data_IF_826837593997
#
_entry.id   IF_826837593997
#
_cell.length_a   1.000
_cell.length_b   1.000
_cell.length_c   1.000
_cell.angle_alpha   90.00
_cell.angle_beta   90.00
_cell.angle_gamma   90.00
#
_symmetry.space_group_name_H-M   'P 1'
#
loop_
_entity.id
_entity.type
_entity.pdbx_description
1 polymer ?
#
# COMPACT_ATOMS: atom_id res chain seq x y z
N UNK A 1 13.99 -13.71 0.73
CA UNK A 1 13.19 -12.74 1.55
C UNK A 1 13.77 -11.34 1.36
N UNK A 2 15.08 -11.15 0.39
CA UNK A 2 14.94 -9.73 -0.23
C UNK A 2 14.09 -9.22 -1.07
N UNK A 3 13.14 -10.22 -2.02
CA UNK A 3 12.79 -9.43 -3.00
C UNK A 3 11.23 -9.39 -3.08
N UNK A 4 11.04 -9.32 -1.21
CA UNK A 4 9.41 -8.44 -0.84
C UNK A 4 10.03 -7.36 -0.39
N UNK A 5 10.86 -7.44 0.37
CA UNK A 5 11.33 -5.87 0.57
C UNK A 5 11.71 -5.12 -0.15
N UNK A 6 12.30 -5.43 -1.51
CA UNK A 6 12.53 -4.83 -2.37
C UNK A 6 11.50 -4.24 -3.15
N UNK A 7 10.07 -5.39 -3.39
CA UNK A 7 9.38 -5.17 -3.84
C UNK A 7 8.18 -3.91 -3.27
N UNK A 8 8.06 -3.78 -1.84
CA UNK A 8 7.70 -2.76 -0.99
C UNK A 8 8.13 -1.59 -1.34
N UNK A 9 9.63 -1.43 -1.35
CA UNK A 9 10.65 -0.04 -1.60
C UNK A 9 10.10 0.70 -2.92
N UNK A 10 9.83 -0.02 -4.11
CA UNK A 10 9.76 -0.09 -5.39
C UNK A 10 8.07 0.87 -5.39
N UNK A 11 6.88 0.05 -4.74
CA UNK A 11 5.47 0.38 -4.56
C UNK A 11 5.82 2.10 -3.97
N UNK A 12 6.43 1.90 -2.85
CA UNK A 12 6.57 3.32 -2.13
C UNK A 12 7.33 4.74 -2.80
N UNK A 13 8.59 3.78 -3.58
CA UNK A 13 8.93 4.77 -4.32
C UNK A 13 8.41 5.69 -5.08
N UNK A 14 7.38 4.68 -6.01
CA UNK A 14 6.91 5.26 -7.49
C UNK A 14 5.42 4.54 -7.38
N UNK A 15 4.23 5.00 -6.25
CA UNK A 15 2.87 4.36 -6.31
C UNK A 15 2.45 5.25 -7.69
N UNK A 16 1.59 4.58 -8.79
CA UNK A 16 0.37 4.31 -9.33
C UNK A 16 -0.31 6.05 -8.29
N UNK A 17 -0.48 5.58 -7.10
CA UNK A 17 -2.23 6.59 -6.35
C UNK A 17 -1.94 6.05 -4.93
N UNK A 18 -1.51 7.55 -4.44
CA UNK A 18 -0.84 7.68 -3.01
C UNK A 18 -2.32 8.55 -2.36
N UNK A 19 -2.77 7.79 -1.15
CA UNK A 19 -4.05 8.59 -0.02
C UNK A 19 -4.24 8.34 1.03
N UNK A 20 -4.22 9.73 1.64
CA UNK A 20 -4.20 9.79 2.73
C UNK A 20 -5.67 9.07 3.70
N UNK A 21 -4.82 8.08 4.86
CA UNK A 21 -6.38 7.88 5.75
C UNK A 21 -6.36 8.24 6.80
N UNK A 22 -7.17 8.02 7.45
CA UNK A 22 -7.92 8.44 9.09
C UNK A 22 -6.93 7.69 9.57
N UNK A 23 -6.58 8.59 10.77
CA UNK A 23 -4.76 8.22 11.85
C UNK A 23 -3.76 8.40 11.81
N UNK A 24 -3.62 9.07 10.83
CA UNK A 24 -2.16 9.43 10.17
C UNK A 24 -1.52 8.32 9.46
N UNK A 25 -2.40 7.39 8.66
CA UNK A 25 -2.00 5.90 7.85
C UNK A 25 -1.88 7.03 6.04
N UNK A 26 -1.30 6.32 5.40
CA UNK A 26 -0.88 6.55 4.50
C UNK A 26 -1.08 5.35 3.58
N UNK A 27 -1.96 5.36 2.67
CA UNK A 27 -2.03 4.03 1.23
C UNK A 27 -1.38 4.57 -0.03
N UNK A 28 -0.55 3.40 -0.44
CA UNK A 28 0.02 3.49 -1.78
C UNK A 28 -0.71 2.26 -2.56
N UNK A 29 -1.08 2.60 -4.03
CA UNK A 29 -1.53 1.09 -4.65
C UNK A 29 -0.07 1.77 -6.21
N UNK A 30 -0.08 0.33 -6.44
CA UNK A 30 0.91 -0.03 -7.69
C UNK A 30 -0.28 -0.56 -8.95
N UNK A 31 -0.45 0.01 -9.40
CA UNK A 31 -1.25 -1.26 -11.11
C UNK A 31 -0.29 -1.67 -11.34
N UNK A 32 1.15 -1.94 -11.83
CA UNK A 32 1.65 -3.21 -12.33
C UNK A 32 2.10 -4.06 -11.61
N UNK A 33 1.58 -4.27 -10.41
CA UNK A 33 1.98 -5.43 -9.19
C UNK A 33 0.45 -5.63 -8.28
N UNK A 34 -0.80 -4.81 -8.75
CA UNK A 34 -1.77 -4.87 -7.67
C UNK A 34 -1.87 -4.57 -6.50
N UNK A 35 -0.76 -4.09 -5.72
CA UNK A 35 -0.18 -3.90 -4.62
C UNK A 35 -0.44 -2.71 -3.80
N UNK A 36 -1.16 -2.93 -2.60
CA UNK A 36 -1.62 -1.81 -2.06
C UNK A 36 -0.90 -2.32 -0.33
N UNK A 37 -0.31 -0.82 -0.29
CA UNK A 37 0.20 -0.81 0.87
C UNK A 37 0.02 0.49 1.84
N UNK A 38 -0.02 0.46 2.68
CA UNK A 38 -0.45 0.87 3.97
C UNK A 38 0.33 1.21 5.21
N UNK A 39 1.07 2.19 5.02
CA UNK A 39 1.69 2.56 6.12
C UNK A 39 0.94 3.44 7.16
N UNK A 40 1.40 2.85 8.51
CA UNK A 40 1.08 3.32 9.76
C UNK A 40 2.46 3.04 10.62
N UNK A 41 2.71 4.56 11.06
CA UNK A 41 3.64 5.31 11.90
C UNK A 41 3.37 4.46 13.08
N UNK A 42 1.91 4.49 14.13
CA UNK A 42 1.84 3.89 15.10
C UNK A 42 1.86 2.68 15.21
N UNK A 43 2.05 1.61 13.97
CA UNK A 43 2.06 0.09 14.03
C UNK A 43 3.59 -0.02 14.26
N UNK A 44 3.98 -1.24 15.05
CA UNK A 44 5.50 -1.70 15.25
C UNK A 44 6.21 -2.34 14.27
N UNK A 45 5.16 -2.59 12.94
CA UNK A 45 5.55 -3.39 11.92
C UNK A 45 5.42 -2.63 10.51
N UNK A 46 5.19 -1.02 11.08
CA UNK A 46 4.89 -0.10 10.00
C UNK A 46 4.36 0.12 9.03
N UNK A 47 2.85 -0.97 9.02
CA UNK A 47 2.02 -1.31 7.92
C UNK A 47 1.86 -2.32 7.69
N UNK A 48 1.29 -2.52 6.73
CA UNK A 48 0.79 -3.80 5.78
C UNK A 48 0.30 -3.74 4.49
N UNK A 49 1.28 -4.91 3.27
CA UNK A 49 1.46 -5.03 1.94
C UNK A 49 0.85 -5.89 1.53
N UNK A 50 -0.36 -5.74 0.72
CA UNK A 50 -1.17 -6.98 0.16
C UNK A 50 -1.68 -6.77 -1.43
N UNK A 51 -2.11 -8.05 -1.97
CA UNK A 51 -2.61 -8.27 -3.27
C UNK A 51 -4.09 -7.93 -2.89
N UNK A 52 -5.45 -7.21 -3.14
CA UNK A 52 -6.70 -7.48 -2.96
C UNK A 52 -7.34 -7.84 -4.48
N UNK A 53 -8.23 -9.00 -4.17
CA UNK A 53 -8.75 -9.68 -5.28
C UNK A 53 -9.73 -8.10 -5.98
N UNK A 54 -9.70 -7.41 -5.50
CA UNK A 54 -10.73 -5.90 -6.07
C UNK A 54 -9.82 -5.20 -6.37
N UNK A 55 -8.65 -5.51 -7.07
CA UNK A 55 -7.79 -4.50 -7.12
C UNK A 55 -7.64 -3.21 -7.11
N UNK A 56 -7.96 -2.33 -8.33
CA UNK A 56 -7.73 -0.95 -8.43
C UNK A 56 -9.16 -0.55 -7.20
N UNK A 57 -10.47 -1.06 -7.36
CA UNK A 57 -11.66 -0.72 -6.81
C UNK A 57 -11.47 -0.63 -4.83
N UNK A 58 -10.70 -2.03 -4.46
CA UNK A 58 -10.30 -1.87 -3.07
C UNK A 58 -9.84 -0.65 -2.78
N UNK A 59 -8.63 -0.13 -3.44
CA UNK A 59 -7.89 1.09 -3.46
C UNK A 59 -9.00 2.46 -3.58
N UNK A 60 -9.80 2.41 -4.50
CA UNK A 60 -10.83 3.23 -5.19
C UNK A 60 -11.85 3.56 -3.29
N UNK A 61 -12.60 2.11 -3.66
CA UNK A 61 -13.78 2.16 -2.98
C UNK A 61 -14.26 1.89 -1.44
N UNK A 62 -13.17 1.15 -1.24
CA UNK A 62 -12.92 0.33 -0.07
C UNK A 62 -11.87 1.11 1.06
N UNK A 63 -10.77 1.54 0.61
CA UNK A 63 -9.79 1.62 1.53
C UNK A 63 -10.39 3.06 2.29
N UNK A 64 -10.64 3.85 3.54
CA UNK A 64 -10.47 4.92 4.30
C UNK A 64 -9.85 4.97 5.11
#
# INVERSE_FOLDING_TARGET
>A
MKQYATHIEKVLTNPTMTRDLKNGRTAFWCETSQTVIVRNPKAMDGGTAFMPDLGVNYFLEVLQ
#
